data_IF_869222256369
#
_entry.id   IF_869222256369
#
_cell.length_a   1.000
_cell.length_b   1.000
_cell.length_c   1.000
_cell.angle_alpha   90.00
_cell.angle_beta   90.00
_cell.angle_gamma   90.00
#
_symmetry.space_group_name_H-M   'P 1'
#
loop_
_entity.id
_entity.type
_entity.pdbx_description
1 polymer ?
#
# COMPACT_ATOMS: atom_id res chain seq x y z
N UNK A 1 56.47 -26.06 -11.39
CA UNK A 1 57.98 -25.30 -10.98
C UNK A 1 58.44 -24.43 -11.97
N UNK A 2 58.81 -23.13 -10.90
CA UNK A 2 59.61 -22.08 -11.28
C UNK A 2 58.71 -20.58 -11.07
N UNK A 3 59.27 -19.92 -10.28
CA UNK A 3 59.60 -18.48 -9.18
C UNK A 3 60.65 -17.94 -9.87
N UNK A 4 60.31 -16.64 -10.43
CA UNK A 4 61.30 -15.86 -10.02
C UNK A 4 60.92 -14.38 -9.72
N UNK A 5 61.06 -13.98 -8.32
CA UNK A 5 62.06 -12.81 -7.93
C UNK A 5 61.76 -11.65 -7.87
N UNK A 6 61.10 -11.14 -7.04
CA UNK A 6 61.09 -9.17 -6.34
C UNK A 6 61.80 -8.54 -7.31
N UNK A 7 61.04 -7.28 -7.38
CA UNK A 7 61.35 -6.10 -7.39
C UNK A 7 60.63 -5.25 -6.51
N UNK A 8 61.69 -4.60 -5.42
CA UNK A 8 61.72 -3.44 -4.67
C UNK A 8 61.84 -2.02 -5.58
N UNK A 9 60.54 -1.35 -4.99
CA UNK A 9 61.29 -0.05 -5.38
C UNK A 9 60.12 0.93 -4.44
N UNK A 10 61.14 2.18 -3.60
CA UNK A 10 61.21 3.19 -2.58
C UNK A 10 60.30 4.55 -3.17
N UNK A 11 59.58 4.69 -2.32
CA UNK A 11 59.36 6.38 -2.06
C UNK A 11 59.02 7.11 -2.73
N UNK A 12 58.13 8.03 -2.34
CA UNK A 12 57.99 9.61 -2.59
C UNK A 12 56.79 9.98 -1.73
N UNK A 13 57.48 10.31 -0.58
CA UNK A 13 56.42 11.61 0.72
C UNK A 13 55.65 12.39 -0.54
N UNK A 14 54.33 12.39 -0.75
CA UNK A 14 53.27 13.60 -1.27
C UNK A 14 52.46 14.17 0.08
N UNK A 15 52.93 15.19 0.61
CA UNK A 15 52.02 15.87 1.64
C UNK A 15 50.65 16.25 0.97
N UNK A 16 50.20 15.79 1.19
CA UNK A 16 48.67 16.26 1.24
C UNK A 16 47.84 16.80 1.83
N UNK A 17 48.00 18.12 1.59
CA UNK A 17 47.11 19.61 2.66
C UNK A 17 45.66 19.00 2.68
N UNK A 18 45.32 18.65 3.97
CA UNK A 18 43.80 18.03 4.22
C UNK A 18 42.79 19.25 4.24
N UNK A 19 42.14 20.25 3.12
CA UNK A 19 41.74 20.78 2.98
C UNK A 19 39.89 19.77 3.38
N UNK A 20 39.89 20.13 5.09
CA UNK A 20 39.07 19.68 5.59
C UNK A 20 37.49 20.19 5.19
N UNK A 21 36.73 19.52 4.05
CA UNK A 21 35.28 20.22 3.69
C UNK A 21 34.51 19.63 4.73
N UNK A 22 33.85 20.89 5.91
CA UNK A 22 32.78 20.44 6.29
C UNK A 22 31.35 20.56 5.28
N UNK A 23 31.34 19.54 5.03
CA UNK A 23 30.03 18.85 4.59
C UNK A 23 28.88 19.19 5.21
N UNK A 24 27.26 20.34 5.44
CA UNK A 24 26.71 20.15 6.46
C UNK A 24 25.90 18.86 6.14
N UNK A 25 26.07 18.44 7.05
CA UNK A 25 25.13 17.02 7.53
C UNK A 25 23.10 17.51 7.25
N UNK A 26 22.86 17.43 6.40
CA UNK A 26 21.31 16.99 6.40
C UNK A 26 20.83 15.76 7.14
N UNK A 27 20.40 16.19 7.86
CA UNK A 27 19.76 14.76 8.71
C UNK A 27 18.22 15.11 7.62
N UNK A 28 18.54 13.46 7.39
CA UNK A 28 17.22 12.74 6.78
C UNK A 28 16.30 13.08 7.92
N UNK A 29 15.34 13.93 7.51
CA UNK A 29 13.70 13.36 8.24
C UNK A 29 13.24 12.47 7.75
N UNK A 30 12.96 11.17 8.88
CA UNK A 30 12.51 9.78 8.46
C UNK A 30 10.89 10.21 8.50
N UNK A 31 10.46 10.17 7.06
CA UNK A 31 8.91 10.19 6.70
C UNK A 31 8.43 9.28 7.48
N UNK A 32 6.91 9.85 8.08
CA UNK A 32 6.18 9.25 9.31
C UNK A 32 5.55 7.35 8.63
N UNK A 33 6.16 6.43 8.97
CA UNK A 33 5.60 5.21 8.39
C UNK A 33 4.20 5.16 8.36
N UNK A 34 3.35 4.98 7.93
CA UNK A 34 2.28 4.95 8.28
C UNK A 34 1.55 3.86 9.35
N UNK A 35 1.15 3.74 10.16
CA UNK A 35 0.85 3.11 11.59
C UNK A 35 0.31 1.94 10.71
N UNK A 36 0.63 0.88 11.51
CA UNK A 36 -0.77 0.15 11.43
C UNK A 36 -1.82 -0.11 11.77
N UNK A 37 -3.14 0.07 10.94
CA UNK A 37 -4.18 0.27 11.72
C UNK A 37 -4.44 -0.85 12.83
N UNK A 38 -5.05 0.32 13.88
CA UNK A 38 -4.76 -0.20 15.33
C UNK A 38 -6.54 -1.67 15.47
N UNK A 39 -6.76 -2.17 15.94
CA UNK A 39 -7.92 -3.14 15.61
C UNK A 39 -9.25 -1.96 15.80
N UNK A 40 -9.54 -1.01 15.99
CA UNK A 40 -10.93 -0.57 15.69
C UNK A 40 -10.94 0.07 14.60
N UNK A 41 -9.72 0.20 13.59
CA UNK A 41 -9.86 0.61 12.20
C UNK A 41 -9.94 -0.96 11.30
N UNK A 42 -10.28 -1.62 11.67
CA UNK A 42 -11.18 -2.92 11.34
C UNK A 42 -12.72 -3.40 11.64
N UNK A 43 -13.21 -2.19 12.43
CA UNK A 43 -15.06 -2.20 12.84
C UNK A 43 -15.35 -0.71 12.31
N UNK A 44 -14.92 -0.86 11.13
CA UNK A 44 -15.54 0.82 10.75
C UNK A 44 -16.91 0.78 9.97
N UNK A 45 -17.36 1.76 10.63
CA UNK A 45 -18.61 1.59 10.55
C UNK A 45 -19.07 2.00 9.14
N UNK A 46 -20.07 1.64 8.41
CA UNK A 46 -20.76 1.63 7.54
C UNK A 46 -22.56 1.81 7.05
N UNK A 47 -22.90 2.14 6.16
CA UNK A 47 -24.46 2.90 6.04
C UNK A 47 -24.38 2.52 4.11
N UNK A 48 -25.62 2.37 4.42
CA UNK A 48 -26.34 2.33 2.68
C UNK A 48 -26.66 3.32 2.07
N UNK A 49 -25.51 4.58 1.93
CA UNK A 49 -25.68 6.06 1.41
C UNK A 49 -26.10 6.06 -0.09
N UNK A 50 -25.00 4.89 -0.75
CA UNK A 50 -25.05 4.76 -2.34
C UNK A 50 -26.06 4.06 -3.25
N UNK A 51 -26.76 4.14 -3.78
CA UNK A 51 -27.73 2.90 -4.47
C UNK A 51 -27.02 2.47 -6.13
N UNK A 52 -25.75 3.04 -5.90
CA UNK A 52 -24.86 2.45 -7.20
C UNK A 52 -24.43 1.15 -7.39
N UNK A 53 -23.76 0.64 -8.04
CA UNK A 53 -23.44 -0.42 -8.07
C UNK A 53 -21.83 -1.07 -9.03
N UNK A 54 -21.36 -1.82 -9.09
CA UNK A 54 -20.30 -2.20 -10.16
C UNK A 54 -19.98 -3.47 -10.17
N UNK A 55 -18.52 -3.92 -10.28
CA UNK A 55 -18.46 -5.35 -10.70
C UNK A 55 -16.72 -5.21 -10.11
N UNK A 56 -16.45 -6.02 -9.55
CA UNK A 56 -15.23 -6.54 -9.35
C UNK A 56 -14.12 -6.46 -10.54
N UNK A 57 -13.21 -5.59 -11.01
CA UNK A 57 -11.94 -5.85 -11.74
C UNK A 57 -11.05 -6.74 -11.56
N UNK A 58 -10.41 -7.32 -10.85
CA UNK A 58 -9.80 -8.49 -10.75
C UNK A 58 -10.39 -9.45 -9.49
N UNK A 59 -9.37 -10.31 -9.01
CA UNK A 59 -9.61 -10.74 -7.70
C UNK A 59 -9.09 -10.81 -6.58
N UNK A 60 -10.09 -10.25 -6.17
CA UNK A 60 -10.00 -9.41 -4.81
C UNK A 60 -10.87 -10.03 -3.50
N UNK A 61 -10.29 -9.53 -2.60
CA UNK A 61 -10.43 -9.70 -0.76
C UNK A 61 -11.12 -9.09 -0.34
N UNK A 62 -12.43 -9.88 0.08
CA UNK A 62 -13.63 -9.23 1.11
C UNK A 62 -13.44 -8.80 2.08
N UNK A 63 -13.05 -7.62 2.85
CA UNK A 63 -12.50 -7.44 3.95
C UNK A 63 -13.38 -7.07 4.96
N UNK A 64 -12.71 -6.91 6.81
CA UNK A 64 -13.96 -6.76 7.57
C UNK A 64 -13.87 -5.04 7.58
N UNK A 65 -12.34 -4.38 7.52
CA UNK A 65 -12.20 -3.22 7.11
C UNK A 65 -11.51 -2.11 6.24
N UNK A 66 -11.48 -1.14 5.98
CA UNK A 66 -10.99 -0.47 5.03
C UNK A 66 -9.25 -0.64 4.51
N UNK A 67 -8.57 -1.26 5.09
CA UNK A 67 -7.28 -2.18 5.36
C UNK A 67 -6.69 -3.14 5.18
N UNK A 68 -5.83 -3.47 4.40
CA UNK A 68 -5.07 -4.77 3.74
C UNK A 68 -4.38 -5.39 5.29
N UNK A 69 -4.68 -5.01 6.55
CA UNK A 69 -4.21 -5.95 7.56
C UNK A 69 -5.39 -6.27 7.82
N UNK A 70 -6.73 -6.21 8.11
CA UNK A 70 -8.16 -6.57 8.47
C UNK A 70 -7.86 -7.71 7.88
N UNK A 71 -9.28 -8.33 8.72
CA UNK A 71 -9.55 -9.92 8.29
C UNK A 71 -10.24 -10.01 6.60
N UNK A 72 -9.39 -11.14 6.00
CA UNK A 72 -10.37 -11.21 4.71
C UNK A 72 -11.00 -12.50 4.88
N UNK A 73 -12.39 -12.25 4.98
CA UNK A 73 -13.49 -12.49 5.17
C UNK A 73 -13.77 -13.67 3.77
N UNK A 74 -12.93 -14.21 2.61
CA UNK A 74 -12.70 -14.65 1.18
C UNK A 74 -12.26 -13.79 0.46
N UNK A 75 -12.32 -14.36 -0.73
CA UNK A 75 -12.23 -13.90 -2.07
C UNK A 75 -13.25 -13.93 -3.07
N UNK A 76 -13.86 -12.31 -3.93
CA UNK A 76 -14.44 -12.48 -4.85
C UNK A 76 -13.63 -12.36 -6.28
N UNK A 77 -13.61 -13.24 -6.82
CA UNK A 77 -13.61 -13.58 -8.23
C UNK A 77 -13.63 -12.03 -9.50
N UNK A 78 -13.09 -12.07 -10.31
CA UNK A 78 -13.30 -10.31 -11.32
C UNK A 78 -14.51 -10.93 -12.17
N UNK A 79 -15.21 -9.76 -12.44
CA UNK A 79 -16.97 -9.84 -12.98
C UNK A 79 -17.45 -9.94 -12.27
N UNK A 80 -17.55 -10.15 -10.57
CA UNK A 80 -19.01 -10.42 -10.11
C UNK A 80 -19.57 -8.65 -9.86
N UNK A 81 -20.81 -8.57 -9.56
CA UNK A 81 -21.22 -7.61 -9.28
C UNK A 81 -21.36 -7.42 -7.84
N UNK A 82 -21.32 -6.00 -7.63
CA UNK A 82 -21.56 -5.25 -6.06
C UNK A 82 -22.03 -4.11 -6.34
N UNK A 83 -23.05 -4.36 -5.15
CA UNK A 83 -23.71 -3.21 -4.72
C UNK A 83 -23.02 -2.06 -3.88
N UNK A 84 -23.02 -0.98 -3.85
CA UNK A 84 -22.23 0.00 -3.15
C UNK A 84 -23.15 0.17 -2.22
N UNK A 85 -22.25 0.72 -0.75
CA UNK A 85 -23.02 1.12 0.39
C UNK A 85 -22.13 2.65 0.58
N UNK A 86 -21.08 2.72 0.68
CA UNK A 86 -20.40 3.65 0.64
C UNK A 86 -18.82 3.41 0.81
N UNK A 87 -18.33 4.90 1.17
CA UNK A 87 -16.35 4.48 1.02
C UNK A 87 -16.02 5.34 1.96
N UNK A 88 -14.68 4.97 1.91
CA UNK A 88 -14.00 5.57 2.99
C UNK A 88 -12.37 5.39 2.87
N UNK A 89 -11.63 5.96 3.47
CA UNK A 89 -10.28 5.99 3.31
C UNK A 89 -9.40 4.82 4.33
N UNK A 90 -8.36 4.46 3.52
CA UNK A 90 -7.82 3.06 4.49
C UNK A 90 -6.20 3.27 3.79
N UNK A 91 -5.89 2.14 3.72
CA UNK A 91 -4.57 1.93 3.22
C UNK A 91 -4.91 1.77 1.78
N UNK A 92 -3.67 2.70 1.41
CA UNK A 92 -3.54 2.58 -0.22
C UNK A 92 -3.28 1.28 -0.84
N UNK A 93 -3.74 0.92 -1.82
CA UNK A 93 -3.60 0.01 -2.92
C UNK A 93 -3.26 0.11 -3.91
N UNK A 94 -2.47 0.12 -5.30
CA UNK A 94 -2.00 0.49 -5.87
C UNK A 94 -2.61 2.21 -6.47
N UNK A 95 -1.80 2.65 -5.81
CA UNK A 95 -2.26 4.24 -5.50
C UNK A 95 -3.40 4.77 -5.22
N UNK A 96 -4.19 3.84 -5.22
CA UNK A 96 -5.95 4.46 -4.69
C UNK A 96 -6.03 4.13 -3.16
N UNK A 97 -6.45 4.96 -2.39
CA UNK A 97 -6.20 4.57 -0.96
C UNK A 97 -7.92 4.43 -0.86
N UNK A 98 -8.76 4.71 -1.50
CA UNK A 98 -10.58 4.25 -1.33
C UNK A 98 -10.75 2.91 -1.65
N UNK A 99 -11.70 2.74 -0.30
CA UNK A 99 -12.30 1.42 0.05
C UNK A 99 -14.12 1.85 -0.06
N UNK A 100 -14.53 0.54 -0.44
CA UNK A 100 -16.42 0.95 0.10
C UNK A 100 -16.46 -0.30 0.17
N UNK A 101 -17.54 0.03 1.30
CA UNK A 101 -18.23 -1.40 1.86
C UNK A 101 -19.57 -1.85 0.45
N UNK A 102 -19.15 -2.98 0.20
CA UNK A 102 -20.55 -3.35 -0.93
C UNK A 102 -20.91 -4.95 -0.41
N UNK A 103 -22.17 -5.04 -0.89
CA UNK A 103 -22.95 -6.25 -0.48
C UNK A 103 -22.57 -6.98 -2.32
N UNK A 104 -22.18 -8.08 -2.32
CA UNK A 104 -22.14 -9.12 -3.70
C UNK A 104 -23.38 -9.52 -3.82
N UNK A 105 -23.91 -9.27 -5.23
CA UNK A 105 -25.12 -9.64 -5.86
C UNK A 105 -25.07 -11.26 -5.54
N UNK A 106 -27.08 -11.48 -5.46
CA UNK A 106 -27.18 -12.60 -5.64
C UNK A 106 -26.70 -13.92 -4.28
N UNK A 107 -26.27 -12.93 -3.37
CA UNK A 107 -25.29 -13.45 -1.86
C UNK A 107 -25.63 -12.21 -0.66
N UNK A 108 -26.03 -12.62 0.90
CA UNK A 108 -25.81 -12.05 1.67
C UNK A 108 -24.49 -11.71 2.19
N UNK A 109 -23.54 -11.64 1.57
CA UNK A 109 -22.02 -11.61 2.06
C UNK A 109 -21.70 -10.40 1.75
N UNK A 110 -21.24 -9.42 2.58
CA UNK A 110 -20.75 -8.06 2.38
C UNK A 110 -19.38 -7.42 2.70
N UNK A 111 -18.94 -6.57 2.45
CA UNK A 111 -17.60 -6.63 2.97
C UNK A 111 -17.04 -5.05 2.77
N UNK A 112 -15.53 -4.58 2.81
CA UNK A 112 -14.70 -3.72 1.98
C UNK A 112 -14.29 -4.23 1.34
N UNK A 113 -13.86 -3.39 0.13
CA UNK A 113 -13.56 -4.01 -0.94
C UNK A 113 -12.58 -2.56 -1.60
N UNK A 114 -11.11 -2.68 -1.71
CA UNK A 114 -10.12 -1.68 -2.45
C UNK A 114 -10.78 -1.78 -3.57
N UNK A 115 -10.75 0.23 -3.95
CA UNK A 115 -11.34 0.89 -5.27
C UNK A 115 -10.22 -0.07 -6.52
N UNK A 116 -9.24 0.03 -5.80
CA UNK A 116 -7.87 0.05 -6.94
C UNK A 116 -8.35 -2.12 -7.69
N UNK A 117 -8.97 -2.32 -7.39
CA UNK A 117 -9.78 -3.65 -7.48
C UNK A 117 -10.78 -4.30 -8.12
N UNK A 118 -11.92 -3.07 -8.11
CA UNK A 118 -13.03 -2.38 -8.79
C UNK A 118 -13.01 -2.37 -10.57
N UNK A 119 -13.70 -2.61 -11.21
CA UNK A 119 -13.44 -2.44 -12.86
C UNK A 119 -13.65 -0.69 -12.43
N UNK A 120 -13.01 -0.24 -13.51
CA UNK A 120 -12.78 0.91 -13.67
C UNK A 120 -11.65 1.86 -12.46
N UNK A 121 -11.52 0.98 -11.23
CA UNK A 121 -10.62 1.82 -10.31
C UNK A 121 -12.00 2.88 -9.36
N UNK A 122 -13.21 2.04 -9.30
CA UNK A 122 -14.15 2.65 -8.18
C UNK A 122 -15.25 2.38 -7.95
N UNK A 123 -15.66 3.11 -6.71
CA UNK A 123 -16.89 2.11 -5.77
C UNK A 123 -17.89 3.36 -5.70
N UNK A 124 -18.10 3.29 -4.32
CA UNK A 124 -19.55 4.16 -4.19
C UNK A 124 -18.79 5.65 -4.29
N UNK A 125 -19.77 6.57 -4.79
CA UNK A 125 -19.60 8.00 -4.61
C UNK A 125 -19.77 8.22 -3.84
N UNK A 126 -21.02 8.12 -2.59
CA UNK A 126 -21.43 8.74 -1.23
C UNK A 126 -20.14 8.08 0.04
N UNK A 127 -19.81 9.27 0.59
CA UNK A 127 -19.06 8.77 1.60
C UNK A 127 -19.31 8.43 2.97
N UNK A 128 -18.91 7.29 3.82
CA UNK A 128 -19.56 6.73 5.04
C UNK A 128 -19.12 8.28 6.40
#
# INVERSE_FOLDING_TARGET
MRVPTLLRTTVLSGALIASSLTLPTVSASAAPVPGTPGTLACTTVHHNYDTGRGKTGARTARRSGPYRSCTNWGTVNRGKEIWFHCWTTGTVVNGNNRWTWARIAGDDKAGWFAHAFLEGGHGAGKHC
#
